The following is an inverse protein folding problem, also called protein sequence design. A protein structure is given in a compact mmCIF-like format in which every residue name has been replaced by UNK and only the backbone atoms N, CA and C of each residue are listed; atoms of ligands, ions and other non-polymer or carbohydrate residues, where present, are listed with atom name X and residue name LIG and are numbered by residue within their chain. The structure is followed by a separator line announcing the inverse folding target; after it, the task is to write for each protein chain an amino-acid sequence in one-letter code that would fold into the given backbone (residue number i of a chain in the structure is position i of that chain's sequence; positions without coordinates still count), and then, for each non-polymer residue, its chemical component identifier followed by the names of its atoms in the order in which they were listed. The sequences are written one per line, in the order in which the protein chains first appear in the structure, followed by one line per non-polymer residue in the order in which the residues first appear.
data_IF_261635582751
#
_entry.id   IF_261635582751
#
_cell.length_a   1.000
_cell.length_b   1.000
_cell.length_c   1.000
_cell.angle_alpha   90.00
_cell.angle_beta   90.00
_cell.angle_gamma   90.00
#
_symmetry.space_group_name_H-M   'P 1'
#
loop_
_entity.id
_entity.type
_entity.pdbx_description
1 polymer ?
#
# COMPACT_ATOMS: atom_id res chain seq x y z
N UNK A 1 -15.02 12.21 -7.30
CA UNK A 1 -16.66 12.54 -7.54
C UNK A 1 -16.59 11.74 -8.87
N UNK A 2 -17.92 11.72 -8.90
CA UNK A 2 -18.77 11.44 -9.61
C UNK A 2 -19.12 12.27 -10.76
N UNK A 3 -18.93 12.29 -11.91
CA UNK A 3 -19.25 13.40 -13.11
C UNK A 3 -20.25 13.08 -13.89
N UNK A 4 -20.78 11.71 -13.91
CA UNK A 4 -21.93 11.68 -14.74
C UNK A 4 -22.54 10.49 -14.16
N UNK A 5 -23.60 10.66 -14.44
CA UNK A 5 -24.44 9.20 -13.24
C UNK A 5 -24.24 7.79 -14.42
N UNK A 6 -23.80 7.16 -13.18
CA UNK A 6 -22.95 5.71 -13.97
C UNK A 6 -23.54 4.18 -13.11
N UNK A 7 -23.89 3.89 -13.72
CA UNK A 7 -24.22 2.25 -12.54
C UNK A 7 -23.17 1.45 -12.32
N UNK A 8 -21.75 1.62 -12.54
CA UNK A 8 -19.96 1.04 -12.04
C UNK A 8 -19.23 1.85 -12.19
N UNK A 9 -18.22 1.32 -11.54
CA UNK A 9 -17.05 2.14 -11.62
C UNK A 9 -15.38 1.21 -12.28
N UNK A 10 -14.63 1.58 -12.82
CA UNK A 10 -14.21 0.81 -13.48
C UNK A 10 -12.42 1.12 -13.14
N UNK A 11 -11.94 0.42 -12.40
CA UNK A 11 -10.29 0.83 -11.75
C UNK A 11 -9.87 -0.68 -12.61
N UNK A 12 -8.20 0.13 -12.32
CA UNK A 12 -7.13 -1.39 -12.84
C UNK A 12 -7.16 -2.36 -11.44
N UNK A 13 -6.69 -3.66 -11.54
CA UNK A 13 -7.08 -5.00 -10.74
C UNK A 13 -5.84 -5.71 -11.22
N UNK A 14 -5.20 -6.44 -10.63
CA UNK A 14 -4.29 -7.56 -10.74
C UNK A 14 -3.62 -8.20 -9.72
N UNK A 15 -4.01 -9.62 -9.75
CA UNK A 15 -3.53 -10.57 -8.69
C UNK A 15 -3.99 -10.43 -7.50
N UNK A 16 -5.67 -9.95 -7.69
CA UNK A 16 -6.02 -8.91 -6.20
C UNK A 16 -7.81 -9.56 -5.85
N UNK A 17 -8.27 -10.49 -5.20
CA UNK A 17 -9.53 -10.80 -5.08
C UNK A 17 -10.31 -9.77 -4.29
N UNK A 18 -11.28 -9.08 -4.77
CA UNK A 18 -12.17 -8.66 -3.88
C UNK A 18 -13.08 -8.82 -2.82
N UNK A 19 -13.16 -8.86 -2.20
CA UNK A 19 -14.08 -9.24 -1.23
C UNK A 19 -15.67 -8.23 -0.64
N UNK A 20 -15.16 -7.16 -0.63
CA UNK A 20 -16.59 -6.31 -0.62
C UNK A 20 -15.95 -4.90 -1.48
N UNK A 21 -17.21 -4.38 -2.04
CA UNK A 21 -16.80 -2.75 -2.02
C UNK A 21 -17.98 -2.29 -1.98
N UNK A 22 -17.95 -1.10 -1.33
CA UNK A 22 -19.26 0.22 -1.24
C UNK A 22 -18.48 1.43 -1.78
N UNK A 23 -20.01 1.76 -1.93
CA UNK A 23 -19.52 3.91 -2.62
C UNK A 23 -20.95 4.43 -1.47
N UNK A 24 -20.34 5.52 -1.10
CA UNK A 24 -21.04 6.60 0.07
C UNK A 24 -20.74 7.72 -0.78
N UNK A 25 -21.47 8.34 -1.05
CA UNK A 25 -21.56 9.97 -0.93
C UNK A 25 -21.39 10.68 0.09
N UNK A 26 -20.93 12.20 0.06
CA UNK A 26 -20.48 12.68 1.71
C UNK A 26 -22.09 12.78 2.09
N UNK A 27 -21.94 12.14 3.49
CA UNK A 27 -23.70 12.59 4.00
C UNK A 27 -24.96 11.51 3.38
N UNK A 28 -24.31 10.70 2.20
CA UNK A 28 -25.65 9.81 1.77
C UNK A 28 -25.37 8.50 2.47
N UNK A 29 -26.16 7.73 2.11
CA UNK A 29 -26.18 5.84 2.19
C UNK A 29 -24.86 5.49 1.70
N UNK A 30 -24.40 4.48 2.31
CA UNK A 30 -23.41 3.26 1.72
C UNK A 30 -23.96 2.67 0.70
N UNK A 31 -23.93 2.65 -0.39
CA UNK A 31 -24.23 1.49 -1.44
C UNK A 31 -23.35 0.82 -1.80
N UNK A 32 -23.57 -0.83 -1.44
CA UNK A 32 -22.91 -2.04 -1.55
C UNK A 32 -22.61 -1.99 -3.39
N UNK A 33 -21.73 -2.55 -3.71
CA UNK A 33 -21.73 -3.30 -5.25
C UNK A 33 -22.48 -4.85 -5.23
N UNK A 34 -23.34 -4.82 -6.24
CA UNK A 34 -23.67 -5.60 -6.66
C UNK A 34 -22.93 -7.24 -7.17
N UNK A 35 -21.31 -7.07 -7.95
CA UNK A 35 -21.19 -7.55 -8.27
C UNK A 35 -19.68 -6.98 -8.91
N UNK A 36 -18.40 -7.66 -9.26
CA UNK A 36 -17.48 -7.63 -9.50
C UNK A 36 -17.17 -8.81 -11.14
N UNK A 37 -16.94 -7.99 -11.69
CA UNK A 37 -16.36 -8.54 -13.18
C UNK A 37 -15.00 -8.10 -13.88
N UNK A 38 -14.42 -9.12 -13.66
CA UNK A 38 -12.89 -9.35 -13.46
C UNK A 38 -12.41 -9.45 -15.39
N UNK A 39 -11.60 -8.65 -15.99
CA UNK A 39 -11.06 -8.09 -16.92
C UNK A 39 -9.85 -8.38 -17.05
N UNK A 40 -9.31 -9.72 -16.76
CA UNK A 40 -7.83 -10.22 -16.42
C UNK A 40 -6.96 -9.38 -17.86
N UNK A 41 -7.33 -9.54 -19.16
CA UNK A 41 -6.19 -9.76 -19.83
C UNK A 41 -6.40 -8.05 -20.12
N UNK A 42 -7.01 -7.11 -19.25
CA UNK A 42 -6.66 -5.43 -19.38
C UNK A 42 -6.50 -5.39 -18.18
N UNK A 43 -6.16 -6.07 -16.83
CA UNK A 43 -5.91 -6.02 -15.73
C UNK A 43 -6.82 -4.64 -15.49
N UNK A 44 -8.22 -4.95 -15.70
CA UNK A 44 -9.31 -4.22 -15.04
C UNK A 44 -10.18 -5.32 -14.04
N UNK A 45 -11.09 -4.24 -13.15
CA UNK A 45 -12.32 -4.99 -12.60
C UNK A 45 -13.28 -3.75 -12.58
N UNK A 46 -14.63 -4.36 -12.90
CA UNK A 46 -15.91 -3.29 -13.52
C UNK A 46 -16.47 -3.70 -11.81
N UNK A 47 -17.25 -2.53 -10.89
CA UNK A 47 -17.83 -2.85 -9.71
C UNK A 47 -19.28 -2.51 -10.47
N UNK A 48 -20.24 -3.03 -10.22
CA UNK A 48 -21.55 -2.92 -10.45
C UNK A 48 -21.72 -2.42 -9.30
N UNK A 49 -22.85 -1.61 -9.03
CA UNK A 49 -23.90 -1.18 -8.47
C UNK A 49 -25.32 -0.99 -8.67
N UNK A 50 -26.33 -1.64 -7.65
CA UNK A 50 -27.81 -1.89 -7.72
C UNK A 50 -28.89 -0.84 -8.59
N UNK A 51 -28.29 0.61 -7.91
CA UNK A 51 -28.61 1.51 -9.14
C UNK A 51 -27.67 3.11 -8.96
N UNK A 52 -27.54 3.59 -9.95
CA UNK A 52 -26.82 4.86 -10.71
C UNK A 52 -26.24 5.68 -9.50
N UNK A 53 -25.48 5.58 -9.52
CA UNK A 53 -24.57 6.68 -8.64
C UNK A 53 -24.79 8.01 -9.24
N UNK A 54 -25.50 9.07 -8.39
CA UNK A 54 -25.49 10.37 -9.33
C UNK A 54 -24.40 11.45 -9.34
N UNK A 55 -23.99 11.74 -10.31
CA UNK A 55 -23.02 13.45 -9.30
C UNK A 55 -23.36 14.12 -8.38
N UNK A 56 -23.61 13.74 -7.35
CA UNK A 56 -23.85 14.82 -6.01
C UNK A 56 -22.63 14.95 -4.81
N UNK A 57 -21.29 15.21 -5.81
CA UNK A 57 -19.96 15.80 -5.02
C UNK A 57 -19.24 14.60 -4.75
N UNK A 58 -18.28 15.28 -3.92
CA UNK A 58 -17.27 14.02 -3.21
C UNK A 58 -17.65 12.45 -3.12
N UNK A 59 -17.52 11.49 -3.10
CA UNK A 59 -17.87 10.25 -2.71
C UNK A 59 -16.79 9.39 -2.37
N UNK A 60 -16.97 8.55 -1.55
CA UNK A 60 -15.81 7.29 -0.86
C UNK A 60 -15.94 6.27 -1.53
N UNK A 61 -15.18 5.56 -2.10
CA UNK A 61 -15.16 4.10 -2.04
C UNK A 61 -14.65 3.20 -1.81
N UNK A 62 -15.07 2.64 -0.89
CA UNK A 62 -14.36 1.89 0.12
C UNK A 62 -14.32 0.29 -0.21
N UNK A 63 -13.05 -0.50 -0.59
CA UNK A 63 -12.59 -1.34 -0.77
C UNK A 63 -12.01 -2.54 0.41
N UNK A 64 -12.09 -4.03 0.36
CA UNK A 64 -11.72 -4.94 1.01
C UNK A 64 -11.20 -6.40 0.43
N UNK A 65 -10.21 -6.53 0.11
CA UNK A 65 -9.70 -7.46 -0.57
C UNK A 65 -8.18 -8.26 -0.39
N UNK A 66 -7.98 -9.16 -0.90
CA UNK A 66 -6.84 -9.89 -0.40
C UNK A 66 -5.84 -10.02 -1.59
N UNK A 67 -4.90 -10.45 -1.64
CA UNK A 67 -3.72 -10.49 -2.88
C UNK A 67 -2.60 -11.67 -2.15
N UNK A 68 -1.68 -12.03 -2.68
CA UNK A 68 -0.95 -12.87 -2.48
C UNK A 68 0.85 -11.84 -2.61
N UNK A 69 1.75 -11.95 -1.73
CA UNK A 69 3.02 -11.60 -2.33
C UNK A 69 3.64 -12.06 -3.22
N UNK A 70 3.93 -12.38 -4.08
CA UNK A 70 4.23 -12.61 -4.91
C UNK A 70 5.97 -12.98 -5.60
N UNK A 71 6.41 -14.13 -6.08
CA UNK A 71 7.93 -13.77 -6.44
C UNK A 71 8.34 -13.23 -7.64
N UNK A 72 7.75 -11.96 -8.42
CA UNK A 72 8.15 -11.82 -9.58
C UNK A 72 8.58 -10.46 -9.44
N UNK A 73 9.13 -10.06 -8.64
CA UNK A 73 9.61 -8.86 -8.32
C UNK A 73 9.22 -7.41 -8.78
N UNK A 74 7.65 -7.33 -8.35
CA UNK A 74 6.70 -6.40 -9.17
C UNK A 74 5.95 -6.37 -8.16
N UNK A 75 4.77 -5.36 -8.37
CA UNK A 75 3.34 -5.29 -7.33
C UNK A 75 4.41 -5.26 -5.98
N UNK A 76 3.08 -6.01 -4.92
CA UNK A 76 3.48 -6.35 -3.55
C UNK A 76 4.40 -7.50 -3.50
N UNK A 77 5.56 -8.02 -3.22
CA UNK A 77 6.13 -8.94 -3.38
C UNK A 77 7.37 -9.75 -2.42
N UNK A 78 7.71 -10.60 -2.28
CA UNK A 78 8.94 -10.97 -1.42
C UNK A 78 9.95 -11.31 -1.75
N UNK A 79 10.87 -10.37 -0.95
CA UNK A 79 12.05 -10.47 -1.35
C UNK A 79 13.20 -11.33 -0.35
N UNK A 80 13.73 -12.17 -0.93
CA UNK A 80 14.82 -13.21 -0.04
C UNK A 80 16.45 -13.07 0.22
N UNK A 81 16.47 -12.83 1.13
CA UNK A 81 17.76 -12.41 1.45
C UNK A 81 18.52 -13.53 2.45
N UNK A 82 19.85 -14.03 2.33
CA UNK A 82 20.87 -14.64 3.86
C UNK A 82 21.28 -13.46 4.76
N UNK A 83 20.36 -14.15 5.83
CA UNK A 83 20.87 -13.69 7.63
C UNK A 83 22.07 -14.03 7.54
N UNK A 84 22.87 -12.96 8.70
CA UNK A 84 24.26 -13.35 9.05
C UNK A 84 24.47 -14.98 9.91
N UNK A 85 23.16 -15.50 10.55
CA UNK A 85 23.07 -16.56 10.83
C UNK A 85 23.22 -17.96 9.69
N UNK A 86 23.04 -17.79 8.37
CA UNK A 86 23.10 -18.35 7.38
C UNK A 86 21.85 -18.51 7.01
N UNK A 87 20.85 -17.83 7.80
CA UNK A 87 19.20 -18.49 7.55
C UNK A 87 18.58 -17.65 6.08
N UNK A 88 17.71 -18.45 5.48
CA UNK A 88 17.08 -17.42 4.61
C UNK A 88 15.85 -16.89 4.78
N UNK A 89 15.94 -15.48 4.91
CA UNK A 89 14.63 -14.55 5.14
C UNK A 89 13.92 -13.71 3.99
N UNK A 90 13.17 -13.21 4.52
CA UNK A 90 12.06 -12.60 3.60
C UNK A 90 11.74 -11.05 3.99
N UNK A 91 12.12 -10.28 3.01
CA UNK A 91 11.23 -9.21 3.43
C UNK A 91 10.44 -8.42 2.62
N UNK A 92 8.99 -8.04 2.89
CA UNK A 92 8.12 -7.68 1.95
C UNK A 92 8.31 -6.49 1.65
N UNK A 93 8.07 -6.01 -0.52
CA UNK A 93 8.73 -5.04 -0.71
C UNK A 93 7.95 -4.50 -1.91
N UNK A 94 7.50 -3.30 -2.40
CA UNK A 94 6.99 -2.88 -3.15
C UNK A 94 7.69 -2.40 -4.53
N UNK A 95 7.20 -3.08 -5.66
CA UNK A 95 7.92 -2.46 -7.00
C UNK A 95 6.75 -1.85 -8.11
N UNK A 96 6.27 -1.24 -7.78
CA UNK A 96 5.16 -0.37 -8.71
C UNK A 96 5.09 -0.02 -10.27
N UNK A 97 6.54 0.93 -10.72
CA UNK A 97 6.82 0.93 -11.65
C UNK A 97 7.34 0.23 -12.82
N UNK A 98 6.13 0.20 -13.54
CA UNK A 98 5.51 1.27 -14.58
C UNK A 98 3.82 1.30 -13.66
N UNK A 99 3.36 -0.44 -13.95
CA UNK A 99 1.96 -0.13 -13.69
C UNK A 99 1.57 -1.56 -12.95
N UNK A 100 2.28 -1.61 -11.60
CA UNK A 100 2.25 -3.01 -10.85
C UNK A 100 1.57 -2.51 -9.56
N UNK A 101 1.34 -1.14 -9.08
CA UNK A 101 0.26 -0.49 -8.34
C UNK A 101 -0.69 -1.34 -8.40
N UNK A 102 -1.45 -1.67 -9.00
CA UNK A 102 -2.69 -2.26 -9.33
C UNK A 102 -2.78 -3.84 -8.87
N UNK A 103 -1.22 -4.54 -8.72
CA UNK A 103 -0.59 -5.55 -7.79
C UNK A 103 -1.27 -5.73 -6.94
N UNK A 104 -0.80 -4.37 -5.81
CA UNK A 104 -0.71 -4.04 -4.45
C UNK A 104 -2.20 -3.68 -3.76
N UNK A 105 -2.97 -3.06 -4.51
CA UNK A 105 -4.04 -2.65 -4.36
C UNK A 105 -4.99 -1.97 -5.48
N UNK A 106 -6.33 -2.40 -5.99
CA UNK A 106 -7.06 -1.36 -6.79
C UNK A 106 -7.14 -0.08 -7.13
N UNK A 107 -7.01 0.32 -7.81
CA UNK A 107 -6.71 1.47 -7.70
C UNK A 107 -6.74 2.44 -9.42
N UNK A 108 -7.05 3.58 -9.85
CA UNK A 108 -6.65 4.01 -11.13
C UNK A 108 -5.12 4.01 -11.70
N UNK A 109 -4.43 3.01 -11.83
CA UNK A 109 -2.69 3.15 -11.86
C UNK A 109 -2.45 3.67 -13.55
N UNK A 110 -2.78 4.94 -13.78
CA UNK A 110 -1.94 5.74 -14.31
C UNK A 110 -1.46 6.80 -14.06
N UNK A 111 -0.42 7.49 -14.50
CA UNK A 111 0.47 8.23 -14.15
C UNK A 111 0.53 9.66 -13.55
N UNK A 112 -0.92 10.06 -15.01
CA UNK A 112 -1.72 11.27 -14.77
C UNK A 112 -2.40 11.46 -13.90
N UNK A 113 -3.01 10.24 -12.69
CA UNK A 113 -4.13 10.36 -11.94
C UNK A 113 -3.44 10.54 -10.80
N UNK A 114 -3.21 11.45 -10.42
CA UNK A 114 -2.64 11.71 -8.94
C UNK A 114 -3.25 12.28 -7.84
N UNK A 115 -3.02 11.91 -6.71
CA UNK A 115 -3.91 11.66 -5.57
C UNK A 115 -2.75 11.78 -4.07
N UNK A 116 -3.39 11.85 -3.18
CA UNK A 116 -2.54 11.49 -1.66
C UNK A 116 -3.07 10.54 -1.22
N UNK A 117 -1.49 9.92 -0.75
CA UNK A 117 -2.10 8.24 0.41
C UNK A 117 -1.76 9.08 1.70
N UNK A 118 -2.80 7.81 2.45
CA UNK A 118 -2.80 7.49 3.73
C UNK A 118 -2.39 6.50 4.31
N UNK A 119 -1.58 5.93 4.24
CA UNK A 119 -1.15 4.64 4.61
C UNK A 119 -0.85 4.53 6.33
N UNK A 120 -1.40 2.83 6.33
CA UNK A 120 -0.92 2.45 7.76
C UNK A 120 -0.85 0.93 7.32
N UNK A 121 0.30 0.48 7.81
CA UNK A 121 0.37 -1.26 7.97
C UNK A 121 0.49 -1.98 9.54
N UNK A 122 -0.26 -3.29 9.11
CA UNK A 122 -0.55 -4.02 10.20
C UNK A 122 0.85 -5.18 10.04
N UNK A 123 1.77 -5.20 11.48
CA UNK A 123 2.97 -5.64 11.27
C UNK A 123 3.40 -6.75 12.45
N UNK A 124 4.22 -7.43 12.39
CA UNK A 124 4.58 -7.97 13.18
C UNK A 124 6.11 -6.73 14.35
N UNK A 125 6.10 -6.75 15.34
CA UNK A 125 6.51 -6.05 16.24
C UNK A 125 7.70 -5.68 16.28
N UNK A 126 8.31 -6.69 15.74
CA UNK A 126 9.82 -7.16 15.80
C UNK A 126 10.36 -6.61 14.15
N UNK A 127 9.34 -6.01 13.14
CA UNK A 127 9.66 -5.65 12.04
C UNK A 127 9.71 -4.15 11.89
N UNK A 128 10.77 -3.85 11.12
CA UNK A 128 10.83 -2.24 10.38
C UNK A 128 9.52 -2.50 9.45
N UNK A 129 8.85 -1.17 9.26
CA UNK A 129 7.54 -0.82 8.43
C UNK A 129 7.97 0.78 7.75
N UNK A 130 8.36 0.38 6.51
CA UNK A 130 8.85 1.54 5.72
C UNK A 130 7.63 1.92 4.71
N UNK A 131 7.72 3.80 4.47
CA UNK A 131 6.88 3.84 3.57
C UNK A 131 7.43 5.24 2.77
N UNK A 132 6.79 5.87 2.10
CA UNK A 132 7.34 6.83 1.04
C UNK A 132 7.14 8.23 2.21
N UNK A 133 6.29 8.08 3.95
CA UNK A 133 6.48 9.33 4.22
C UNK A 133 6.56 8.79 6.10
N UNK A 134 7.14 9.36 6.54
CA UNK A 134 7.32 9.64 7.80
C UNK A 134 6.14 8.69 8.58
N UNK A 135 6.98 7.40 9.88
CA UNK A 135 6.07 7.34 10.69
C UNK A 135 5.29 8.29 12.04
N UNK A 136 4.58 8.66 11.68
CA UNK A 136 3.42 9.93 12.74
C UNK A 136 2.96 8.23 14.14
N UNK A 137 2.33 7.87 14.23
CA UNK A 137 1.98 6.88 14.89
C UNK A 137 2.02 5.16 15.10
N UNK A 138 2.80 4.24 16.40
CA UNK A 138 3.11 2.83 16.01
C UNK A 138 2.19 2.40 17.32
N UNK A 139 0.93 1.65 17.16
CA UNK A 139 0.17 1.20 18.25
C UNK A 139 0.11 -0.11 18.33
N UNK A 140 0.22 -0.94 19.79
CA UNK A 140 -0.32 -2.48 19.38
C UNK A 140 -1.61 -2.35 18.93
N UNK A 141 -1.50 -3.54 17.90
CA UNK A 141 -2.99 -4.09 17.12
C UNK A 141 -4.02 -4.57 18.45
N UNK A 142 -4.59 -4.43 18.96
CA UNK A 142 -5.46 -4.60 19.86
C UNK A 142 -6.47 -5.20 18.56
N UNK A 143 -6.94 -6.69 18.87
CA UNK A 143 -8.46 -6.77 18.21
C UNK A 143 -9.74 -6.50 18.19
N UNK A 144 -10.64 -6.05 17.68
CA UNK A 144 -11.51 -6.00 17.73
C UNK A 144 -12.35 -7.04 17.92
N UNK A 145 -12.00 -8.13 17.24
CA UNK A 145 -12.06 -8.83 17.09
C UNK A 145 -12.13 -10.36 17.22
N UNK A 146 -11.09 -10.45 18.50
CA UNK A 146 -11.14 -11.92 19.40
C UNK A 146 -9.84 -12.99 18.85
N UNK A 147 -9.29 -12.80 17.89
CA UNK A 147 -8.22 -13.13 17.11
C UNK A 147 -6.38 -12.90 17.67
N UNK A 148 -6.26 -12.95 18.74
CA UNK A 148 -4.72 -12.57 19.67
C UNK A 148 -3.89 -12.37 18.63
N UNK A 149 -4.49 -11.35 18.23
CA UNK A 149 -3.22 -10.24 17.57
C UNK A 149 -1.83 -9.85 18.29
N UNK A 150 -1.55 -10.65 19.24
CA UNK A 150 -0.32 -10.69 20.04
C UNK A 150 1.31 -10.63 19.35
N UNK A 151 1.83 -9.79 19.38
CA UNK A 151 2.98 -9.47 18.39
C UNK A 151 2.50 -8.86 17.55
N UNK A 152 1.64 -8.11 17.01
CA UNK A 152 1.41 -6.57 15.93
C UNK A 152 1.35 -5.54 16.55
N UNK A 153 1.49 -4.75 15.31
CA UNK A 153 1.85 -3.59 15.64
C UNK A 153 0.98 -2.58 14.37
N UNK A 154 0.13 -1.70 14.32
CA UNK A 154 -0.25 -0.96 13.51
C UNK A 154 0.65 0.39 13.21
N UNK A 155 1.34 0.48 12.66
CA UNK A 155 2.22 1.59 11.73
C UNK A 155 1.77 2.60 10.83
N UNK A 156 1.18 3.84 11.40
CA UNK A 156 0.94 5.20 10.57
C UNK A 156 1.41 5.88 10.04
N UNK A 157 1.47 6.43 8.88
CA UNK A 157 2.61 7.29 8.25
C UNK A 157 2.07 8.45 8.18
N UNK A 158 2.55 9.62 7.96
CA UNK A 158 2.04 10.82 7.21
C UNK A 158 1.88 11.17 6.17
N UNK A 159 0.51 11.57 5.66
CA UNK A 159 0.02 11.85 4.39
C UNK A 159 0.81 12.37 3.19
N UNK A 160 0.85 11.70 2.13
CA UNK A 160 1.76 11.99 1.13
C UNK A 160 1.59 13.40 0.21
N UNK A 161 2.19 13.87 0.02
CA UNK A 161 2.15 15.30 -1.36
C UNK A 161 1.32 14.66 -2.37
N UNK A 162 0.21 15.37 -3.22
CA UNK A 162 0.31 14.75 -4.50
C UNK A 162 1.17 13.87 -5.12
N UNK A 163 1.09 12.59 -5.62
CA UNK A 163 1.79 11.73 -6.32
C UNK A 163 1.27 10.85 -7.29
N UNK A 164 1.89 10.05 -8.28
CA UNK A 164 1.41 9.02 -8.92
C UNK A 164 1.47 8.16 -8.17
N UNK A 165 0.75 6.70 -8.75
CA UNK A 165 0.10 5.42 -7.87
C UNK A 165 1.89 4.45 -8.03
N UNK A 166 2.48 4.89 -9.15
CA UNK A 166 3.68 4.08 -9.40
C UNK A 166 4.42 4.27 -8.25
N UNK A 167 4.65 5.54 -7.66
CA UNK A 167 5.76 6.13 -6.34
C UNK A 167 5.09 5.82 -5.31
N UNK A 168 4.30 4.87 -5.31
CA UNK A 168 3.57 4.74 -3.53
C UNK A 168 4.63 3.21 -3.31
N UNK A 169 5.01 3.61 -1.99
CA UNK A 169 6.41 2.41 -1.65
C UNK A 169 5.89 2.03 -0.26
N UNK A 170 5.67 0.66 0.26
CA UNK A 170 5.99 0.11 1.54
C UNK A 170 7.39 -1.29 1.49
N UNK A 171 7.81 -1.31 2.89
CA UNK A 171 8.67 -2.43 2.84
C UNK A 171 8.27 -2.53 4.23
N UNK A 172 8.57 -4.13 4.70
CA UNK A 172 7.86 -5.10 5.63
C UNK A 172 9.30 -5.77 6.14
N UNK A 173 10.12 -5.61 6.90
CA UNK A 173 11.33 -6.43 7.31
C UNK A 173 12.56 -6.38 8.20
N UNK A 174 13.38 -6.77 8.07
CA UNK A 174 14.63 -7.04 9.63
C UNK A 174 15.42 -6.02 8.86
N UNK A 175 15.80 -4.59 9.18
CA UNK A 175 16.46 -3.62 8.97
C UNK A 175 17.25 -2.89 9.79
N UNK A 176 18.67 -2.86 9.52
CA UNK A 176 19.57 -2.12 10.66
C UNK A 176 19.60 -0.46 9.30
N UNK A 177 19.98 0.90 9.77
CA UNK A 177 20.17 1.63 9.06
C UNK A 177 21.59 2.47 9.35
N UNK A 178 22.43 2.71 8.64
CA UNK A 178 23.02 4.30 8.72
C UNK A 178 22.31 5.45 8.45
N UNK A 179 22.13 6.60 9.44
CA UNK A 179 22.04 7.88 9.00
C UNK A 179 22.69 8.82 8.77
N UNK A 180 22.76 9.99 8.33
CA UNK A 180 22.78 11.69 7.90
C UNK A 180 21.91 12.67 8.21
N UNK A 181 22.46 13.43 8.66
CA UNK A 181 21.75 14.85 8.19
C UNK A 181 22.18 15.74 7.23
N UNK A 182 21.23 16.15 5.66
CA UNK A 182 21.71 17.10 5.04
C UNK A 182 22.30 18.32 5.19
N UNK A 183 22.77 19.15 4.46
CA UNK A 183 23.01 21.16 5.20
C UNK A 183 21.77 22.04 5.02
N UNK A 184 20.77 21.58 4.58
CA UNK A 184 19.34 22.05 4.46
C UNK A 184 18.20 20.88 5.66
N UNK A 185 18.70 20.10 6.15
CA UNK A 185 17.99 19.67 7.75
C UNK A 185 17.69 18.22 7.29
N UNK A 186 17.51 18.02 6.29
CA UNK A 186 16.73 16.32 5.67
C UNK A 186 17.47 15.63 6.63
N UNK A 187 16.87 14.62 7.24
CA UNK A 187 17.57 13.23 7.49
C UNK A 187 17.44 12.07 6.55
N UNK A 188 18.48 11.17 6.22
CA UNK A 188 18.43 10.84 4.94
C UNK A 188 18.82 9.29 5.89
N UNK A 189 18.73 8.36 5.46
CA UNK A 189 18.54 7.30 5.74
C UNK A 189 18.75 6.25 5.06
N UNK A 190 20.12 5.41 5.11
CA UNK A 190 20.31 3.72 4.03
C UNK A 190 19.68 2.77 5.05
N UNK A 191 19.02 2.33 4.59
CA UNK A 191 18.33 0.75 5.34
C UNK A 191 19.29 -0.41 4.31
N UNK A 192 19.44 -1.41 5.32
CA UNK A 192 20.09 -2.59 5.08
C UNK A 192 19.77 -3.54 5.88
N UNK A 193 19.64 -5.38 5.60
CA UNK A 193 19.13 -6.02 6.27
C UNK A 193 20.09 -6.45 7.53
N UNK A 194 19.77 -6.53 8.70
CA UNK A 194 20.37 -6.17 9.74
C UNK A 194 21.45 -6.65 9.56
N UNK A 195 22.99 -5.72 10.44
CA UNK A 195 24.18 -6.00 10.65
C UNK A 195 24.58 -5.90 9.04
N UNK A 196 24.49 -5.10 8.53
CA UNK A 196 24.80 -4.68 7.02
C UNK A 196 24.50 -3.50 6.76
N UNK A 197 24.31 -2.54 7.57
CA UNK A 197 24.06 -1.42 7.80
C UNK A 197 25.25 -0.61 7.28
N UNK A 198 26.29 -0.88 8.04
CA UNK A 198 27.86 -0.15 8.08
C UNK A 198 28.38 -0.25 6.52
N UNK A 199 27.52 -0.75 5.56
CA UNK A 199 28.03 -0.71 4.11
C UNK A 199 27.25 0.31 3.43
N UNK A 200 26.56 0.85 4.07
CA UNK A 200 25.61 1.90 3.59
C UNK A 200 26.47 3.18 3.25
N UNK A 201 27.47 3.92 4.44
CA UNK A 201 28.02 4.53 4.93
C UNK A 201 28.53 5.30 3.92
N UNK A 202 28.88 4.84 2.45
CA UNK A 202 29.44 5.52 1.18
C UNK A 202 28.00 6.13 0.41
N UNK A 203 26.98 5.79 0.80
CA UNK A 203 25.81 5.99 0.19
C UNK A 203 25.03 7.11 0.94
N UNK A 204 25.31 7.77 2.08
CA UNK A 204 25.27 8.58 2.83
C UNK A 204 26.17 9.87 2.71
N UNK A 205 27.26 10.01 1.81
CA UNK A 205 28.74 10.58 2.07
C UNK A 205 28.47 11.51 0.20
N UNK A 206 27.29 11.67 -0.40
CA UNK A 206 27.20 11.98 -1.51
C UNK A 206 26.35 13.28 -1.48
#
# INVERSE_FOLDING_TARGET
KVKQSTGQIVMNCADIDIISASFCHQGGKEINASGFNYENQDERVTLSFPSALEPAGPGKLKLEFVGELNDKLRGFYRSKYVARSGEIRFAAVTQFEPTDARRAFPCWDEPAIKATFDLSLIVPRDRVALSNMQEIKRVPQDDEQGSSGEGLVRVTFARSPIMSTYLVAFVVGEFDFVEAQSSDGVLVRVYAPLGKAEHGRFALQV
#
